data_IF_502937059460
#
_entry.id   IF_502937059460
#
_cell.length_a   1.000
_cell.length_b   1.000
_cell.length_c   1.000
_cell.angle_alpha   90.00
_cell.angle_beta   90.00
_cell.angle_gamma   90.00
#
_symmetry.space_group_name_H-M   'P 1'
#
loop_
_entity.id
_entity.type
_entity.pdbx_description
1 polymer ?
#
# COMPACT_ATOMS: atom_id res chain seq x y z
N UNK A 1 5.94 -14.43 -18.35
CA UNK A 1 5.97 -13.95 -16.37
C UNK A 1 6.95 -12.71 -16.31
N UNK A 2 6.75 -11.49 -15.95
CA UNK A 2 7.53 -10.20 -15.82
C UNK A 2 8.12 -10.62 -14.31
N UNK A 3 8.69 -10.87 -13.99
CA UNK A 3 9.39 -11.45 -12.71
C UNK A 3 9.71 -9.94 -12.16
N UNK A 4 8.93 -9.57 -10.80
CA UNK A 4 9.18 -8.48 -9.99
C UNK A 4 10.69 -8.13 -9.96
N UNK A 5 11.11 -7.13 -10.38
CA UNK A 5 12.42 -6.84 -10.23
C UNK A 5 12.98 -6.83 -8.46
N UNK A 6 13.63 -7.27 -8.27
CA UNK A 6 14.23 -7.96 -7.15
C UNK A 6 14.19 -6.58 -5.52
N UNK A 7 13.76 -5.63 -5.88
CA UNK A 7 13.86 -4.57 -5.34
C UNK A 7 12.18 -3.96 -4.89
N UNK A 8 10.89 -4.35 -5.54
CA UNK A 8 9.47 -3.94 -5.53
C UNK A 8 8.93 -4.53 -3.89
N UNK A 9 7.72 -4.05 -3.58
CA UNK A 9 7.28 -4.45 -2.45
C UNK A 9 5.93 -4.59 -3.30
N UNK A 10 5.16 -3.59 -4.19
CA UNK A 10 3.92 -3.44 -4.97
C UNK A 10 4.31 -4.10 -6.14
N UNK A 11 3.19 -4.41 -7.10
CA UNK A 11 3.31 -4.92 -8.35
C UNK A 11 2.37 -3.68 -8.98
N UNK A 12 2.24 -4.06 -10.71
CA UNK A 12 1.73 -2.91 -11.30
C UNK A 12 0.58 -2.36 -10.85
N UNK A 13 -0.09 -3.44 -10.92
CA UNK A 13 -1.63 -2.69 -9.62
C UNK A 13 -1.37 -2.25 -9.00
N UNK A 14 -0.42 -2.07 -7.94
CA UNK A 14 -0.50 -1.57 -6.84
C UNK A 14 -0.78 -2.85 -5.93
N UNK A 15 -0.84 -4.03 -5.91
CA UNK A 15 -0.90 -4.78 -5.37
C UNK A 15 0.40 -5.74 -4.21
N UNK A 16 0.56 -6.09 -3.53
CA UNK A 16 1.57 -6.23 -2.42
C UNK A 16 1.91 -7.47 -3.17
N UNK A 17 3.11 -7.87 -3.26
CA UNK A 17 4.21 -8.62 -4.07
C UNK A 17 4.16 -10.20 -3.08
N UNK A 18 3.98 -9.57 -1.74
CA UNK A 18 4.91 -10.48 -0.86
C UNK A 18 3.33 -11.83 -0.19
N UNK A 19 2.00 -11.10 -0.24
CA UNK A 19 0.39 -11.24 0.26
C UNK A 19 -0.16 -11.86 -1.09
N UNK A 20 -0.22 -10.99 -2.54
CA UNK A 20 -1.05 -11.09 -3.32
C UNK A 20 -2.62 -9.49 -2.80
N UNK A 21 -2.22 -9.01 -1.41
CA UNK A 21 -3.31 -8.21 -0.85
C UNK A 21 -3.39 -6.89 -1.65
N UNK A 22 -4.52 -6.25 -1.88
CA UNK A 22 -4.67 -5.18 -2.15
C UNK A 22 -5.09 -4.02 -0.77
N UNK A 23 -3.82 -3.54 -0.10
CA UNK A 23 -3.74 -3.48 0.84
C UNK A 23 -3.54 -1.23 0.46
N UNK A 24 -4.25 -0.74 1.80
CA UNK A 24 -4.76 0.58 1.44
C UNK A 24 -3.46 0.77 2.22
N UNK A 25 -2.69 2.85 1.97
CA UNK A 25 -1.61 2.91 2.84
C UNK A 25 -2.07 3.64 4.43
N UNK A 26 -3.35 3.05 4.39
CA UNK A 26 -3.96 3.31 5.79
C UNK A 26 -3.72 2.28 6.90
N UNK A 27 -3.28 1.06 6.03
CA UNK A 27 -2.80 -0.16 6.84
C UNK A 27 -4.15 -1.23 7.26
N UNK A 28 -5.09 -0.50 6.64
CA UNK A 28 -6.37 -1.38 7.18
C UNK A 28 -6.77 -2.48 5.94
N UNK A 29 -6.77 -3.50 6.48
CA UNK A 29 -6.69 -4.97 5.21
C UNK A 29 -8.30 -4.71 5.07
N UNK A 30 -9.62 -4.29 5.81
CA UNK A 30 -10.98 -4.31 5.29
C UNK A 30 -10.90 -2.48 4.63
N UNK A 31 -10.32 -1.59 4.07
CA UNK A 31 -10.20 -0.24 3.97
C UNK A 31 -10.46 -0.43 2.64
N UNK A 32 -11.91 0.25 1.72
CA UNK A 32 -11.59 -0.13 0.80
C UNK A 32 -11.34 1.18 -0.22
N UNK A 33 -10.40 2.12 0.50
CA UNK A 33 -10.32 3.37 -0.10
C UNK A 33 -10.75 4.55 0.93
N UNK A 34 -9.18 4.85 1.47
CA UNK A 34 -9.50 6.10 2.00
C UNK A 34 -8.79 7.93 1.83
N UNK A 35 -8.52 7.46 0.67
CA UNK A 35 -7.61 8.70 0.15
C UNK A 35 -8.60 9.13 -1.15
N UNK A 36 -8.19 10.19 -1.41
CA UNK A 36 -8.99 10.64 -2.76
C UNK A 36 -7.88 9.91 -4.12
N UNK A 37 -8.61 9.86 -4.88
CA UNK A 37 -8.22 8.77 -5.99
C UNK A 37 -6.83 9.16 -6.53
N UNK A 38 -6.35 8.25 -6.86
CA UNK A 38 -5.00 8.48 -7.54
C UNK A 38 -4.78 8.90 -9.00
N UNK A 39 -3.95 10.17 -8.72
CA UNK A 39 -4.03 10.63 -10.37
C UNK A 39 -3.03 9.90 -11.09
N UNK A 40 -2.44 8.68 -10.84
CA UNK A 40 -1.45 7.98 -11.45
C UNK A 40 -2.27 6.59 -12.11
N UNK A 41 -3.14 5.96 -11.13
CA UNK A 41 -3.33 4.75 -10.93
C UNK A 41 -4.87 4.86 -11.19
N UNK A 42 -5.49 5.78 -10.69
CA UNK A 42 -7.06 5.92 -10.09
C UNK A 42 -7.62 5.48 -9.02
N UNK A 43 -6.67 4.77 -8.09
CA UNK A 43 -7.24 4.02 -7.12
C UNK A 43 -7.23 4.87 -5.45
N UNK A 44 -8.33 4.90 -5.22
CA UNK A 44 -8.84 5.45 -3.45
C UNK A 44 -7.46 4.97 -2.51
N UNK A 45 -6.96 3.95 -3.00
CA UNK A 45 -5.83 3.09 -1.87
C UNK A 45 -4.42 3.90 -1.44
N UNK A 46 -4.08 4.23 -2.63
CA UNK A 46 -2.92 5.06 -2.51
C UNK A 46 -2.61 6.45 -1.64
N UNK A 47 -1.48 6.43 -0.56
CA UNK A 47 -1.39 7.67 -0.23
C UNK A 47 -0.60 8.56 -0.74
N UNK A 48 0.29 9.10 -0.45
CA UNK A 48 0.61 10.35 -1.27
C UNK A 48 1.05 9.86 -2.45
N UNK A 49 2.28 8.88 -2.29
CA UNK A 49 2.99 8.19 -3.62
C UNK A 49 1.84 7.03 -3.95
N UNK A 50 1.78 6.87 -5.46
CA UNK A 50 1.01 5.43 -5.76
C UNK A 50 1.79 4.38 -5.54
N UNK A 51 0.76 3.01 -5.19
CA UNK A 51 1.77 1.84 -5.05
C UNK A 51 2.00 1.49 -5.85
N UNK A 52 1.58 1.10 -7.70
CA UNK A 52 1.62 0.94 -8.39
C UNK A 52 3.61 0.89 -8.36
N UNK A 53 4.25 -0.36 -8.46
CA UNK A 53 5.48 -0.76 -8.70
C UNK A 53 6.12 0.05 -7.52
N UNK A 54 6.25 0.08 -6.33
CA UNK A 54 6.36 1.05 -5.10
C UNK A 54 7.14 0.22 -4.42
N UNK A 55 8.45 0.88 -4.22
CA UNK A 55 9.57 -0.48 -3.87
C UNK A 55 9.48 -0.32 -2.04
N UNK A 56 8.03 0.52 -1.22
CA UNK A 56 8.60 1.03 0.20
C UNK A 56 7.15 0.44 0.87
N UNK A 57 6.72 -0.03 1.95
CA UNK A 57 5.94 -0.15 2.43
C UNK A 57 5.66 0.96 3.91
N UNK A 58 4.67 1.47 4.32
CA UNK A 58 4.35 2.38 5.57
C UNK A 58 4.68 1.24 6.76
N UNK A 59 5.78 1.19 7.49
CA UNK A 59 6.20 0.51 8.84
C UNK A 59 4.67 0.62 9.60
N UNK A 60 4.19 1.93 9.99
CA UNK A 60 3.02 2.07 10.86
C UNK A 60 2.46 3.31 10.52
N UNK A 61 1.70 4.04 11.16
CA UNK A 61 1.13 4.65 11.12
C UNK A 61 0.01 5.40 12.02
N UNK A 62 0.46 6.70 12.55
CA UNK A 62 -0.35 7.75 13.33
C UNK A 62 -1.67 7.97 13.12
N UNK A 63 -2.85 7.24 13.72
CA UNK A 63 -4.05 7.93 13.61
C UNK A 63 -4.44 9.53 14.60
N UNK A 64 -5.66 9.54 14.63
CA UNK A 64 -6.33 10.68 15.39
C UNK A 64 -6.34 9.99 16.46
N UNK A 65 -6.15 10.83 17.84
CA UNK A 65 -6.07 10.43 19.12
C UNK A 65 -4.71 9.48 19.27
N UNK A 66 -3.73 9.51 18.58
CA UNK A 66 -1.98 9.22 18.97
C UNK A 66 -2.17 7.83 18.88
N UNK A 67 -3.37 6.17 18.43
CA UNK A 67 -2.88 5.12 18.14
C UNK A 67 -1.79 4.94 16.93
N UNK A 68 -1.22 3.92 17.35
CA UNK A 68 -0.57 3.48 16.39
C UNK A 68 -0.88 2.69 15.72
N UNK A 69 -1.34 2.04 14.27
CA UNK A 69 -1.22 1.06 13.90
C UNK A 69 -0.07 0.42 13.21
N UNK A 70 0.56 -0.89 13.16
CA UNK A 70 1.76 -1.14 12.55
C UNK A 70 1.41 -2.15 11.53
N UNK A 71 2.51 -2.56 10.82
CA UNK A 71 2.38 -3.15 9.56
C UNK A 71 2.29 -4.41 9.86
N UNK A 72 1.32 -5.42 9.73
CA UNK A 72 1.32 -7.01 9.88
C UNK A 72 1.62 -7.45 8.42
N UNK A 73 2.58 -6.49 7.37
CA UNK A 73 2.58 -6.96 6.43
C UNK A 73 4.46 -6.47 6.16
N UNK A 74 5.24 -6.47 6.48
CA UNK A 74 6.43 -6.16 6.93
C UNK A 74 7.14 -7.58 6.96
N UNK A 75 7.75 -7.93 5.35
CA UNK A 75 8.43 -9.14 5.22
C UNK A 75 10.03 -8.69 5.50
#
# INVERSE_FOLDING_TARGET
QILPSKNKIYDQAGVLISSGMDLCDCLDEECLGCFYACKKCGSNKCGIECRCDRKWLYEQIEVEGGAVIRNRHLS
#
